data_IF_648646624809
#
_entry.id   IF_648646624809
#
_cell.length_a   1.000
_cell.length_b   1.000
_cell.length_c   1.000
_cell.angle_alpha   90.00
_cell.angle_beta   90.00
_cell.angle_gamma   90.00
#
_symmetry.space_group_name_H-M   'P 1'
#
loop_
_entity.id
_entity.type
_entity.pdbx_description
1 polymer ?
#
# COMPACT_ATOMS: atom_id res chain seq x y z
N UNK A 1 -6.36 -14.79 -7.30
CA UNK A 1 -6.90 -14.08 -5.72
C UNK A 1 -7.48 -15.11 -5.52
N UNK A 2 -7.12 -14.92 -3.79
CA UNK A 2 -8.37 -15.50 -3.35
C UNK A 2 -9.30 -14.91 -2.70
N UNK A 3 -10.47 -14.78 -3.24
CA UNK A 3 -11.76 -13.88 -2.45
C UNK A 3 -11.68 -13.73 -0.88
N UNK A 4 -11.17 -13.11 0.12
CA UNK A 4 -11.86 -13.42 1.39
C UNK A 4 -13.85 -13.66 1.56
N UNK A 5 -13.65 -15.00 1.73
CA UNK A 5 -14.65 -15.06 1.90
C UNK A 5 -15.41 -14.13 3.23
N UNK A 6 -16.06 -13.41 2.99
CA UNK A 6 -16.68 -12.86 4.58
C UNK A 6 -18.31 -12.83 4.33
N UNK A 7 -18.64 -13.41 5.95
CA UNK A 7 -20.28 -13.57 5.65
C UNK A 7 -21.08 -13.16 7.12
N UNK A 8 -21.89 -12.70 7.28
CA UNK A 8 -22.93 -12.35 8.23
C UNK A 8 -23.46 -13.23 8.68
N UNK A 9 -23.28 -12.73 10.40
CA UNK A 9 -23.96 -13.70 11.10
C UNK A 9 -24.80 -12.79 12.20
N UNK A 10 -26.57 -13.38 12.09
CA UNK A 10 -27.42 -12.73 13.21
C UNK A 10 -27.07 -12.98 14.56
N UNK A 11 -26.29 -12.26 15.96
CA UNK A 11 -25.96 -12.34 16.53
C UNK A 11 -27.20 -13.10 17.61
N UNK A 12 -28.65 -13.10 17.45
CA UNK A 12 -29.31 -13.34 18.12
C UNK A 12 -30.27 -14.89 17.89
N UNK A 13 -29.92 -14.93 16.50
CA UNK A 13 -30.58 -16.56 16.18
C UNK A 13 -29.47 -17.31 15.68
N UNK A 14 -28.51 -16.53 15.40
CA UNK A 14 -27.40 -17.65 14.51
C UNK A 14 -27.43 -17.89 13.05
N UNK A 15 -28.50 -16.75 12.47
CA UNK A 15 -28.66 -17.38 10.88
C UNK A 15 -27.41 -16.67 10.49
N UNK A 16 -27.26 -16.92 9.39
CA UNK A 16 -26.24 -16.49 8.37
C UNK A 16 -26.35 -16.00 6.99
N UNK A 17 -25.96 -14.72 6.34
CA UNK A 17 -25.91 -13.79 5.44
C UNK A 17 -24.91 -13.91 3.98
N UNK A 18 -25.38 -13.96 3.38
CA UNK A 18 -24.17 -13.54 2.08
C UNK A 18 -23.67 -12.42 2.08
N UNK A 19 -25.12 -11.37 2.45
CA UNK A 19 -24.78 -9.64 2.14
C UNK A 19 -25.66 -9.08 3.64
N UNK A 20 -24.87 -8.11 3.76
CA UNK A 20 -25.26 -7.45 4.80
C UNK A 20 -26.73 -6.88 5.07
N UNK A 21 -27.70 -7.64 5.78
CA UNK A 21 -28.75 -6.86 5.74
C UNK A 21 -29.37 -5.71 6.88
N UNK A 22 -30.28 -5.60 6.82
CA UNK A 22 -30.72 -4.34 8.34
C UNK A 22 -31.32 -4.88 9.03
N UNK A 23 -32.31 -6.06 8.69
CA UNK A 23 -33.10 -6.78 9.52
C UNK A 23 -32.57 -8.00 9.20
N UNK A 24 -32.64 -8.83 10.36
CA UNK A 24 -32.53 -10.69 10.18
C UNK A 24 -33.90 -11.03 10.08
N UNK A 25 -33.92 -11.75 8.89
CA UNK A 25 -35.24 -12.65 8.45
C UNK A 25 -36.28 -13.62 9.13
N UNK A 26 -34.73 -14.09 10.17
CA UNK A 26 -35.46 -14.98 10.91
C UNK A 26 -35.91 -14.79 12.04
N UNK A 27 -35.07 -13.48 12.92
CA UNK A 27 -35.69 -13.05 14.42
C UNK A 27 -36.15 -12.11 14.18
N UNK A 28 -36.36 -11.05 12.97
CA UNK A 28 -37.03 -9.88 12.69
C UNK A 28 -36.17 -8.78 13.28
N UNK A 29 -35.13 -9.09 14.15
CA UNK A 29 -34.60 -7.96 14.83
C UNK A 29 -33.62 -7.30 13.80
N UNK A 30 -33.63 -5.97 14.05
CA UNK A 30 -33.03 -5.04 13.23
C UNK A 30 -31.17 -4.88 14.70
N UNK A 31 -30.18 -4.33 13.44
CA UNK A 31 -29.21 -4.20 13.56
C UNK A 31 -27.89 -5.47 14.25
N UNK A 32 -28.72 -6.79 14.35
CA UNK A 32 -27.83 -7.67 15.25
C UNK A 32 -26.89 -8.63 14.20
N UNK A 33 -26.99 -7.98 13.05
CA UNK A 33 -26.38 -8.87 11.61
C UNK A 33 -24.49 -8.00 11.92
N UNK A 34 -23.92 -9.11 12.04
CA UNK A 34 -22.50 -8.88 12.42
C UNK A 34 -21.60 -9.43 10.97
N UNK A 35 -20.29 -8.63 10.87
CA UNK A 35 -19.64 -9.56 9.76
C UNK A 35 -18.27 -10.62 10.82
N UNK A 36 -18.34 -11.57 10.36
CA UNK A 36 -17.54 -12.59 10.66
C UNK A 36 -16.66 -13.02 9.56
N UNK A 37 -15.19 -12.74 10.13
CA UNK A 37 -14.27 -13.43 8.82
C UNK A 37 -13.80 -14.97 8.97
N UNK A 38 -14.76 -15.44 8.40
CA UNK A 38 -14.19 -17.22 8.15
C UNK A 38 -13.09 -17.48 7.67
N UNK A 39 -12.48 -16.83 7.04
CA UNK A 39 -10.64 -17.16 6.35
C UNK A 39 -10.39 -15.86 6.63
N UNK A 40 -9.17 -16.04 7.91
CA UNK A 40 -8.08 -14.77 7.87
C UNK A 40 -7.06 -15.01 6.92
N UNK A 41 -6.71 -14.30 5.86
CA UNK A 41 -5.65 -14.65 4.93
C UNK A 41 -4.39 -15.23 5.62
N UNK A 42 -3.99 -15.96 5.18
CA UNK A 42 -2.96 -16.75 5.52
C UNK A 42 -1.72 -15.81 5.11
N UNK A 43 -1.54 -14.90 6.26
CA UNK A 43 -0.46 -13.51 6.09
C UNK A 43 0.60 -14.92 4.59
N UNK A 44 0.47 -14.50 3.95
CA UNK A 44 1.44 -15.13 2.16
C UNK A 44 3.23 -13.77 3.18
N UNK A 45 3.93 -15.07 3.63
CA UNK A 45 5.01 -13.95 4.06
C UNK A 45 5.52 -14.07 2.21
N UNK A 46 5.37 -12.89 2.41
CA UNK A 46 6.26 -12.30 0.98
C UNK A 46 7.52 -11.91 1.13
N UNK A 47 7.71 -13.63 1.07
CA UNK A 47 9.55 -13.93 1.00
C UNK A 47 9.68 -12.58 -0.37
N UNK A 48 10.42 -11.79 0.10
CA UNK A 48 10.78 -11.09 -0.66
C UNK A 48 11.84 -11.46 -1.51
N UNK A 49 11.95 -11.99 -2.91
CA UNK A 49 12.85 -12.41 -3.86
C UNK A 49 13.75 -11.31 -3.74
N UNK A 50 15.45 -11.67 -2.84
CA UNK A 50 16.98 -10.91 -2.66
C UNK A 50 16.80 -10.93 -3.99
N UNK A 51 16.18 -9.92 -5.01
CA UNK A 51 16.32 -9.52 -6.24
C UNK A 51 18.09 -8.60 -5.48
N UNK A 52 18.68 -9.18 -6.88
CA UNK A 52 20.06 -8.85 -6.64
C UNK A 52 20.50 -7.65 -6.78
N UNK A 53 21.90 -7.67 -6.24
CA UNK A 53 22.76 -5.91 -5.82
C UNK A 53 22.51 -4.51 -7.10
N UNK A 54 21.06 -4.02 -6.12
CA UNK A 54 21.30 -2.43 -6.96
C UNK A 54 21.06 -1.77 -5.46
N UNK A 55 21.65 -1.19 -5.67
CA UNK A 55 21.35 0.31 -3.87
C UNK A 55 20.03 -0.08 -3.28
N UNK A 56 20.36 -0.67 -2.09
CA UNK A 56 19.07 -1.11 -1.13
C UNK A 56 19.07 -0.05 -0.53
N UNK A 57 17.83 1.21 -0.67
CA UNK A 57 17.96 2.49 -0.35
C UNK A 57 17.21 2.45 1.05
N UNK A 58 17.75 1.91 1.67
CA UNK A 58 17.57 2.22 3.49
C UNK A 58 16.71 3.25 3.83
N UNK A 59 15.51 2.50 4.34
CA UNK A 59 14.90 4.06 4.87
C UNK A 59 15.86 4.91 6.47
N UNK A 60 15.94 6.28 5.77
CA UNK A 60 16.70 7.22 6.68
C UNK A 60 15.55 8.10 7.43
N UNK A 61 15.53 8.63 8.52
CA UNK A 61 14.74 9.12 8.91
C UNK A 61 14.98 11.10 7.94
N UNK A 62 13.96 11.71 8.31
CA UNK A 62 14.05 13.19 7.58
C UNK A 62 15.45 13.83 8.21
N UNK A 63 15.85 13.93 9.63
CA UNK A 63 16.68 14.92 10.05
C UNK A 63 18.27 14.15 9.34
N UNK A 64 18.28 12.70 9.29
CA UNK A 64 19.24 12.31 8.92
C UNK A 64 19.89 12.36 7.27
N UNK A 65 18.84 13.33 6.41
CA UNK A 65 18.92 13.37 5.11
C UNK A 65 20.36 14.17 4.97
N UNK A 66 21.03 13.74 4.48
CA UNK A 66 22.40 14.17 4.04
C UNK A 66 22.14 15.11 2.55
N UNK A 67 21.79 16.44 2.36
CA UNK A 67 21.83 17.10 0.79
C UNK A 67 23.44 17.46 0.13
N UNK A 68 24.06 16.71 -0.51
CA UNK A 68 25.18 16.54 -1.01
C UNK A 68 25.14 17.71 -2.20
N UNK A 69 25.95 18.61 -2.32
CA UNK A 69 25.90 19.25 -3.74
C UNK A 69 26.65 18.69 -4.81
N UNK A 70 25.97 17.91 -5.79
CA UNK A 70 26.67 17.37 -7.24
C UNK A 70 27.12 18.40 -7.59
N UNK A 71 28.04 18.79 -8.31
CA UNK A 71 28.57 18.64 -9.25
C UNK A 71 27.70 18.76 -11.06
N UNK A 72 27.57 20.17 -10.94
CA UNK A 72 26.45 20.44 -12.14
C UNK A 72 27.26 21.05 -13.91
N UNK A 73 27.32 20.40 -14.84
CA UNK A 73 27.89 20.81 -16.22
C UNK A 73 26.44 21.43 -16.85
N UNK A 74 27.22 23.02 -17.15
CA UNK A 74 27.00 24.03 -17.53
C UNK A 74 26.96 23.79 -19.38
N UNK A 75 25.54 23.97 -19.86
CA UNK A 75 24.96 22.78 -21.54
C UNK A 75 25.51 24.34 -22.39
N UNK A 76 26.05 25.71 -21.63
CA UNK A 76 25.87 26.61 -22.62
C UNK A 76 24.41 27.58 -23.22
N UNK A 77 23.57 26.42 -22.94
CA UNK A 77 22.30 27.24 -23.17
C UNK A 77 21.14 27.23 -22.17
N UNK A 78 21.03 28.36 -21.64
CA UNK A 78 20.56 28.83 -20.66
C UNK A 78 18.84 28.49 -20.12
N UNK A 79 18.17 28.21 -21.13
CA UNK A 79 16.80 27.11 -21.10
C UNK A 79 16.88 25.81 -20.58
N UNK A 80 17.93 25.27 -21.27
CA UNK A 80 17.96 24.12 -20.82
C UNK A 80 18.39 23.84 -19.42
N UNK A 81 19.67 24.71 -19.30
CA UNK A 81 20.27 24.57 -17.83
C UNK A 81 18.97 24.48 -16.48
N UNK A 82 18.28 25.57 -17.09
CA UNK A 82 16.99 25.94 -15.87
C UNK A 82 15.66 24.79 -16.01
N UNK A 83 16.16 24.17 -16.81
CA UNK A 83 14.86 23.02 -16.94
C UNK A 83 15.90 21.99 -15.98
N UNK A 84 16.79 21.70 -16.20
CA UNK A 84 17.92 20.60 -16.05
C UNK A 84 18.00 21.20 -14.38
N UNK A 85 17.72 22.12 -13.60
CA UNK A 85 17.66 22.23 -12.43
C UNK A 85 19.04 22.85 -12.11
N UNK A 86 20.00 23.61 -12.88
CA UNK A 86 21.32 24.34 -12.63
C UNK A 86 22.03 23.43 -13.45
N UNK A 87 21.90 22.58 -14.55
CA UNK A 87 22.94 21.94 -15.02
C UNK A 87 22.60 20.55 -15.29
N UNK A 88 23.76 19.86 -16.23
CA UNK A 88 23.64 18.43 -16.06
C UNK A 88 24.48 17.82 -14.99
N UNK A 89 23.99 16.67 -14.62
CA UNK A 89 24.50 15.78 -13.42
C UNK A 89 25.24 14.70 -14.07
N UNK A 90 26.32 14.40 -13.59
CA UNK A 90 27.02 13.20 -14.26
C UNK A 90 26.51 11.78 -13.51
N UNK A 91 26.39 11.08 -14.53
CA UNK A 91 25.51 9.78 -14.43
C UNK A 91 24.54 9.89 -13.33
N UNK A 92 23.41 10.99 -14.19
CA UNK A 92 22.09 10.73 -14.19
C UNK A 92 21.58 10.11 -15.75
N UNK A 93 20.79 9.00 -15.76
CA UNK A 93 20.00 8.21 -16.79
C UNK A 93 18.44 8.87 -16.93
#
# INVERSE_FOLDING_TARGET
MAKTKTTFFCQNCGTQHAKWVGQCGACKEWNTIVEEVLQKEEKRSWKQAKTGRGIVNKPLKIIDIQTNPEERIITNNKELDTVLGGGLVKGSV
#
